data_IF_560554671227
#
_entry.id   IF_560554671227
#
_cell.length_a   1.000
_cell.length_b   1.000
_cell.length_c   1.000
_cell.angle_alpha   90.00
_cell.angle_beta   90.00
_cell.angle_gamma   90.00
#
_symmetry.space_group_name_H-M   'P 1'
#
loop_
_entity.id
_entity.type
_entity.pdbx_description
1 polymer ?
#
# COMPACT_ATOMS: atom_id res chain seq x y z
N UNK A 1 -8.37 3.74 -13.37
CA UNK A 1 -9.78 3.68 -13.82
C UNK A 1 -10.90 4.52 -14.28
N UNK A 2 -11.36 5.06 -12.91
CA UNK A 2 -12.33 6.49 -12.80
C UNK A 2 -11.84 7.77 -13.57
N UNK A 3 -10.52 7.92 -13.88
CA UNK A 3 -9.61 9.28 -14.45
C UNK A 3 -9.16 8.16 -15.58
N UNK A 4 -9.70 7.30 -16.14
CA UNK A 4 -9.50 7.44 -17.11
C UNK A 4 -8.14 6.33 -17.82
N UNK A 5 -7.44 6.47 -16.86
CA UNK A 5 -6.35 5.63 -16.73
C UNK A 5 -6.75 3.78 -17.05
N UNK A 6 -5.38 3.14 -17.83
CA UNK A 6 -5.78 2.18 -18.25
C UNK A 6 -4.98 0.88 -17.21
N UNK A 7 -5.47 0.69 -16.18
CA UNK A 7 -4.53 -0.21 -15.34
C UNK A 7 -4.13 -1.57 -16.13
N UNK A 8 -2.50 -1.31 -15.71
CA UNK A 8 -1.71 -2.86 -16.23
C UNK A 8 -1.49 -3.32 -15.17
N UNK A 9 -1.83 -4.57 -14.92
CA UNK A 9 -1.53 -5.68 -13.69
C UNK A 9 -0.50 -6.59 -14.20
N UNK A 10 0.22 -7.15 -13.01
CA UNK A 10 1.52 -7.70 -12.77
C UNK A 10 1.13 -8.99 -11.51
N UNK A 11 1.58 -9.94 -11.98
CA UNK A 11 1.75 -10.86 -10.96
C UNK A 11 2.81 -10.47 -9.45
N UNK A 12 2.58 -11.09 -8.40
CA UNK A 12 3.52 -10.85 -7.24
C UNK A 12 4.75 -11.47 -7.37
N UNK A 13 5.88 -11.02 -6.14
CA UNK A 13 7.19 -11.90 -6.26
C UNK A 13 6.38 -12.39 -4.63
N UNK A 14 6.37 -13.62 -4.54
CA UNK A 14 6.20 -15.27 -3.79
C UNK A 14 6.80 -14.59 -2.51
N UNK A 15 8.40 -14.37 -2.88
CA UNK A 15 9.08 -13.67 -1.09
C UNK A 15 8.77 -12.62 -0.52
N UNK A 16 7.94 -12.06 -1.23
CA UNK A 16 7.80 -10.53 -0.14
C UNK A 16 6.04 -10.34 -0.79
N UNK A 17 5.61 -10.89 -1.15
CA UNK A 17 4.48 -11.00 -1.88
C UNK A 17 3.81 -9.31 -2.40
N UNK A 18 4.85 -8.46 -2.65
CA UNK A 18 4.60 -7.31 -3.46
C UNK A 18 4.34 -7.75 -4.99
N UNK A 19 4.55 -6.30 -5.82
CA UNK A 19 4.54 -6.54 -7.28
C UNK A 19 5.93 -7.11 -8.33
N UNK A 20 5.81 -7.63 -9.00
CA UNK A 20 7.18 -8.58 -9.15
C UNK A 20 8.14 -7.53 -9.96
N UNK A 21 9.40 -7.16 -10.13
CA UNK A 21 10.08 -6.43 -10.49
C UNK A 21 10.22 -6.41 -12.24
N UNK A 22 10.76 -8.04 -12.29
CA UNK A 22 10.63 -8.59 -13.33
C UNK A 22 9.54 -8.01 -14.24
N UNK A 23 8.07 -8.51 -13.68
CA UNK A 23 6.94 -8.02 -14.37
C UNK A 23 7.17 -6.67 -14.81
N UNK A 24 7.10 -5.82 -13.89
CA UNK A 24 6.76 -4.73 -13.90
C UNK A 24 7.62 -4.18 -15.14
N UNK A 25 8.75 -4.58 -15.28
CA UNK A 25 9.71 -4.35 -16.18
C UNK A 25 9.45 -5.00 -17.54
N UNK A 26 9.04 -5.80 -17.50
CA UNK A 26 8.84 -6.46 -18.95
C UNK A 26 7.00 -5.60 -19.30
N UNK A 27 6.41 -5.23 -18.42
CA UNK A 27 5.02 -4.18 -18.99
C UNK A 27 5.19 -2.74 -19.33
N UNK A 28 6.08 -2.32 -18.62
CA UNK A 28 6.56 -0.92 -19.37
C UNK A 28 7.11 -0.66 -20.23
N UNK A 29 6.20 0.13 -20.88
CA UNK A 29 6.69 0.86 -22.89
C UNK A 29 6.22 2.32 -22.49
N UNK A 30 6.44 2.60 -23.59
CA UNK A 30 6.39 4.28 -23.86
C UNK A 30 5.07 4.86 -23.66
N UNK A 31 3.62 4.63 -23.03
CA UNK A 31 2.93 5.16 -22.78
C UNK A 31 2.31 4.75 -21.49
N UNK A 32 3.34 4.06 -20.45
CA UNK A 32 3.33 4.06 -18.95
C UNK A 32 3.69 5.76 -18.54
N UNK A 33 2.68 5.57 -17.83
CA UNK A 33 3.04 6.81 -17.15
C UNK A 33 3.88 6.97 -15.39
N UNK A 34 3.12 5.88 -15.00
CA UNK A 34 3.75 5.53 -13.61
C UNK A 34 3.28 4.09 -13.03
N UNK A 35 3.83 3.72 -12.68
CA UNK A 35 4.19 2.41 -11.50
C UNK A 35 3.79 2.83 -9.97
N UNK A 36 2.66 2.06 -9.64
CA UNK A 36 2.35 1.85 -8.33
C UNK A 36 2.29 0.98 -7.54
N UNK A 37 3.58 0.73 -7.06
CA UNK A 37 3.99 -0.24 -6.46
C UNK A 37 3.70 0.05 -4.64
N UNK A 38 2.91 -1.05 -4.15
CA UNK A 38 2.06 -1.37 -2.63
C UNK A 38 3.39 -2.21 -2.06
N UNK A 39 3.48 -1.38 -0.96
CA UNK A 39 4.51 -2.32 -0.40
C UNK A 39 3.69 -3.48 0.85
N UNK A 40 3.26 -3.96 0.31
CA UNK A 40 2.05 -4.95 1.05
C UNK A 40 2.91 -5.58 2.51
N UNK A 41 1.75 -6.05 3.70
CA UNK A 41 2.09 -6.14 4.82
C UNK A 41 3.32 -5.88 5.51
N UNK A 42 3.62 -4.70 5.35
CA UNK A 42 4.99 -4.78 5.49
C UNK A 42 6.02 -4.96 5.28
N UNK A 43 6.00 -5.55 3.98
CA UNK A 43 7.36 -5.97 3.03
C UNK A 43 7.77 -4.59 2.06
N UNK A 44 9.13 -4.82 1.83
CA UNK A 44 9.36 -3.99 0.74
C UNK A 44 9.70 -4.57 -0.14
N UNK A 45 8.86 -4.11 -1.30
CA UNK A 45 8.35 -4.00 -2.66
C UNK A 45 9.80 -3.72 -4.02
N UNK A 46 10.76 -2.46 -3.57
CA UNK A 46 11.33 -2.25 -4.24
C UNK A 46 13.13 -3.16 -4.27
N UNK A 47 13.47 -2.73 -5.40
CA UNK A 47 14.63 -3.38 -5.80
C UNK A 47 15.62 -1.58 -6.47
N UNK A 48 17.06 -2.22 -6.70
CA UNK A 48 17.67 -1.05 -7.51
C UNK A 48 17.40 -1.13 -8.79
N UNK A 49 17.23 -2.41 -9.24
CA UNK A 49 17.09 -2.66 -10.53
C UNK A 49 15.66 -2.19 -11.07
N UNK A 50 14.99 -2.09 -10.56
CA UNK A 50 13.53 -1.30 -10.68
C UNK A 50 13.80 0.33 -10.85
N UNK A 51 14.23 0.53 -9.67
CA UNK A 51 14.26 2.16 -9.36
C UNK A 51 15.32 2.75 -10.50
N UNK A 52 16.48 2.16 -10.71
CA UNK A 52 17.25 2.11 -11.68
C UNK A 52 16.74 2.53 -13.51
N UNK A 53 15.58 1.53 -13.22
CA UNK A 53 14.93 1.06 -14.56
C UNK A 53 14.13 2.64 -14.58
N UNK A 54 12.91 2.93 -13.94
CA UNK A 54 12.21 3.43 -13.88
C UNK A 54 12.88 5.18 -14.05
N UNK A 55 13.91 5.02 -13.64
CA UNK A 55 14.54 6.45 -13.55
C UNK A 55 14.94 6.65 -14.73
N UNK A 56 15.24 5.38 -15.90
CA UNK A 56 15.92 5.33 -16.71
C UNK A 56 14.72 5.64 -17.83
N UNK A 57 13.68 5.70 -17.72
CA UNK A 57 12.57 5.04 -18.64
C UNK A 57 11.72 6.70 -18.45
N UNK A 58 11.95 6.95 -17.60
CA UNK A 58 11.00 8.72 -17.21
C UNK A 58 9.99 8.03 -16.21
N UNK A 59 9.33 7.04 -16.15
CA UNK A 59 8.19 6.57 -15.56
C UNK A 59 7.93 7.05 -14.00
N UNK A 60 6.95 7.54 -13.47
CA UNK A 60 6.77 7.72 -12.20
C UNK A 60 6.78 6.62 -11.33
N UNK A 61 7.54 6.69 -10.36
CA UNK A 61 7.51 5.81 -9.34
C UNK A 61 6.27 6.69 -8.25
N UNK A 62 5.21 5.62 -7.93
CA UNK A 62 4.34 6.16 -6.38
C UNK A 62 4.30 4.80 -5.86
N UNK A 63 4.36 5.05 -4.18
CA UNK A 63 4.79 4.04 -3.54
C UNK A 63 3.46 3.91 -2.72
N UNK A 64 2.94 3.11 -2.53
CA UNK A 64 2.15 2.77 -1.50
C UNK A 64 2.65 2.40 0.09
N UNK A 65 2.64 2.33 1.11
CA UNK A 65 3.48 2.50 2.64
C UNK A 65 2.57 2.34 3.29
N UNK A 66 1.17 2.25 2.82
CA UNK A 66 -0.26 2.54 4.12
C UNK A 66 0.16 0.69 5.39
N UNK A 67 0.62 -0.41 4.64
CA UNK A 67 0.94 -1.30 5.36
C UNK A 67 2.79 -1.34 5.77
N UNK A 68 3.33 -0.27 5.59
CA UNK A 68 4.77 -0.49 5.72
C UNK A 68 5.23 0.81 6.20
N UNK A 69 4.92 1.30 7.29
CA UNK A 69 5.49 2.33 8.55
C UNK A 69 6.30 1.64 8.89
N UNK A 70 7.73 2.63 8.48
CA UNK A 70 9.16 2.20 8.96
C UNK A 70 9.92 0.96 8.42
N UNK A 71 9.48 0.50 7.43
CA UNK A 71 10.09 -0.57 6.39
C UNK A 71 11.17 0.54 5.82
N UNK A 72 12.44 -0.01 5.12
CA UNK A 72 13.39 0.26 4.72
C UNK A 72 13.67 -0.54 3.32
N UNK A 73 14.42 0.05 2.21
CA UNK A 73 15.34 -0.25 1.48
C UNK A 73 16.46 0.14 1.58
N UNK A 74 17.30 0.01 1.34
CA UNK A 74 19.20 0.63 1.76
C UNK A 74 19.04 1.66 2.66
N UNK A 75 18.91 1.35 3.65
CA UNK A 75 18.56 1.94 5.09
C UNK A 75 17.78 3.10 5.16
N UNK A 76 16.85 3.58 3.39
CA UNK A 76 16.16 4.80 3.79
C UNK A 76 14.42 4.07 3.95
N UNK A 77 13.56 5.24 4.33
CA UNK A 77 12.31 4.83 4.43
C UNK A 77 11.66 4.41 3.04
N UNK A 78 10.51 3.29 3.17
CA UNK A 78 9.78 3.27 2.26
C UNK A 78 9.01 4.51 2.19
N UNK A 79 8.46 4.88 1.27
CA UNK A 79 7.77 6.34 0.94
C UNK A 79 8.55 8.01 0.78
N UNK A 80 9.92 7.23 0.41
CA UNK A 80 10.88 8.38 0.47
C UNK A 80 11.48 8.18 -0.90
N UNK A 81 11.25 7.17 -1.55
CA UNK A 81 11.69 6.83 -3.12
C UNK A 81 10.87 7.33 -4.22
N UNK A 82 9.23 7.19 -4.12
CA UNK A 82 8.76 7.57 -5.53
C UNK A 82 8.40 9.23 -5.44
N UNK A 83 7.72 9.43 -6.35
CA UNK A 83 7.35 11.00 -6.45
C UNK A 83 6.34 11.26 -5.72
N UNK A 84 5.27 10.21 -5.10
CA UNK A 84 4.68 10.47 -4.35
C UNK A 84 4.22 9.51 -3.19
N UNK A 85 3.95 9.26 -2.25
CA UNK A 85 3.69 8.02 -1.49
C UNK A 85 2.41 8.09 -0.56
N UNK A 86 1.87 7.06 -0.32
CA UNK A 86 0.63 7.65 0.84
C UNK A 86 0.68 6.62 1.82
N UNK A 87 0.22 6.71 3.17
CA UNK A 87 0.57 6.10 4.27
C UNK A 87 -1.17 6.22 4.67
N UNK A 88 -1.67 5.27 5.83
CA UNK A 88 -3.18 4.70 6.19
C UNK A 88 -2.51 4.51 7.48
N UNK A 89 -3.46 5.46 8.27
CA UNK A 89 -3.83 5.38 9.81
C UNK A 89 -4.83 4.77 10.33
N UNK A 90 -5.08 3.84 9.27
CA UNK A 90 -6.58 2.95 9.78
C UNK A 90 -6.01 1.83 10.98
N UNK A 91 -7.15 1.74 11.85
CA UNK A 91 -7.02 1.09 13.44
C UNK A 91 -5.96 -0.31 13.12
N UNK A 92 -5.79 -0.52 11.78
CA UNK A 92 -5.31 -2.17 12.45
C UNK A 92 -4.05 -1.94 11.47
N UNK A 93 -3.31 -1.10 10.85
CA UNK A 93 -2.07 -0.61 10.83
C UNK A 93 -0.91 -0.65 11.86
N UNK A 94 0.22 -0.07 11.81
CA UNK A 94 1.55 0.43 12.79
C UNK A 94 1.24 1.29 13.42
N UNK A 95 0.58 1.88 12.64
CA UNK A 95 0.02 3.35 13.53
C UNK A 95 -1.38 3.91 13.30
N UNK A 96 -2.06 4.09 14.52
CA UNK A 96 -3.59 4.16 13.88
C UNK A 96 -3.92 5.82 14.56
N UNK A 97 -4.55 6.39 14.04
CA UNK A 97 -5.29 7.80 14.12
C UNK A 97 -7.24 7.20 14.43
N UNK A 98 -7.61 5.72 14.28
CA UNK A 98 -8.91 5.33 14.26
C UNK A 98 -9.13 5.19 12.32
N UNK A 99 -9.41 6.48 11.88
CA UNK A 99 -9.36 6.44 10.61
C UNK A 99 -8.58 7.81 10.34
N UNK A 100 -7.62 7.63 9.18
CA UNK A 100 -6.90 8.96 8.83
C UNK A 100 -5.79 8.10 7.04
N UNK A 101 -5.13 9.42 6.60
CA UNK A 101 -4.53 8.76 5.89
C UNK A 101 -3.16 10.37 5.47
N UNK A 102 -2.23 10.16 4.64
CA UNK A 102 -1.41 11.20 4.60
C UNK A 102 -0.70 10.48 2.87
N UNK A 103 -0.98 11.75 2.39
CA UNK A 103 0.17 11.91 1.02
C UNK A 103 1.45 12.48 1.28
N UNK A 104 2.65 12.29 0.84
CA UNK A 104 3.92 12.68 1.17
C UNK A 104 4.18 12.79 -0.33
N UNK A 105 5.08 14.10 -0.42
CA UNK A 105 5.63 14.29 -1.76
C UNK A 105 7.14 15.40 -1.54
N UNK A 106 7.75 15.90 -2.49
CA UNK A 106 8.86 16.81 -2.42
C UNK A 106 8.52 17.89 -3.47
N UNK A 107 7.58 17.71 -4.54
CA UNK A 107 7.53 18.58 -5.58
C UNK A 107 6.26 19.47 -4.85
N UNK A 108 6.59 20.98 -4.70
CA UNK A 108 5.99 21.81 -4.67
C UNK A 108 4.37 22.33 -5.37
N UNK A 109 4.29 21.52 -6.59
CA UNK A 109 3.36 21.90 -7.17
C UNK A 109 2.01 20.55 -6.85
N UNK A 110 3.00 19.35 -6.69
CA UNK A 110 1.83 18.41 -6.25
C UNK A 110 1.39 18.76 -4.84
N UNK A 111 2.60 18.97 -4.45
CA UNK A 111 1.92 19.29 -2.63
C UNK A 111 0.46 20.39 -2.85
N UNK A 112 0.99 21.50 -3.81
CA UNK A 112 -0.25 22.41 -3.57
C UNK A 112 -1.93 22.31 -3.82
N UNK A 113 -1.44 21.13 -5.09
CA UNK A 113 -2.22 20.88 -5.59
C UNK A 113 -3.18 19.48 -4.56
N UNK A 114 -2.38 19.11 -3.86
CA UNK A 114 -3.18 18.12 -3.30
C UNK A 114 -3.60 18.69 -1.71
N UNK A 115 -3.52 19.89 -1.26
CA UNK A 115 -4.06 20.53 -0.65
C UNK A 115 -5.21 21.08 -0.91
N UNK A 116 -5.58 21.54 -2.55
CA UNK A 116 -6.59 21.84 -2.70
C UNK A 116 -7.33 21.20 -3.19
N UNK A 117 -6.85 19.87 -3.27
CA UNK A 117 -7.89 18.59 -3.83
C UNK A 117 -7.97 17.65 -2.50
N UNK A 118 -7.65 17.76 -1.32
CA UNK A 118 -8.03 17.36 -0.27
C UNK A 118 -9.28 18.32 0.57
N UNK A 119 -9.57 19.49 -0.09
CA UNK A 119 -10.76 20.61 0.48
C UNK A 119 -11.58 20.72 -0.61
N UNK A 120 -12.47 19.91 -1.12
CA UNK A 120 -13.23 20.61 -2.29
C UNK A 120 -13.13 20.93 -3.29
N UNK A 121 -11.70 20.95 -4.04
CA UNK A 121 -11.07 21.78 -4.76
C UNK A 121 -11.19 23.12 -5.02
N UNK A 122 -11.33 23.77 -3.06
CA UNK A 122 -10.66 25.09 -3.03
C UNK A 122 -9.56 25.90 -2.78
N UNK A 123 -9.58 26.89 -3.99
CA UNK A 123 -8.68 27.74 -4.48
C UNK A 123 -8.12 28.27 -3.00
N UNK A 124 -8.59 28.67 -2.00
CA UNK A 124 -8.46 29.33 -0.23
C UNK A 124 -6.99 28.56 0.23
N UNK A 125 -7.04 27.08 0.00
CA UNK A 125 -6.44 25.98 0.44
C UNK A 125 -4.77 26.08 0.06
N UNK A 126 -4.66 27.02 -1.22
CA UNK A 126 -3.46 26.71 -1.60
C UNK A 126 -2.40 28.02 -0.77
N UNK A 127 -1.32 27.57 -0.74
CA UNK A 127 -0.47 28.25 0.03
C UNK A 127 0.36 29.49 -0.98
N UNK A 128 0.42 29.19 -1.89
CA UNK A 128 0.74 29.33 -3.20
C UNK A 128 0.00 30.74 -3.69
N UNK A 129 0.76 32.30 -2.87
CA UNK A 129 -0.15 33.53 -3.41
C UNK A 129 -0.20 34.44 -4.68
N UNK A 130 1.18 33.71 -5.45
CA UNK A 130 0.97 34.27 -6.99
C UNK A 130 -0.01 32.94 -8.00
N UNK A 131 -0.09 32.40 -7.54
CA UNK A 131 -1.29 31.50 -8.18
C UNK A 131 -2.80 31.29 -7.65
N UNK A 132 -2.98 31.99 -6.62
CA UNK A 132 -4.07 32.51 -5.91
C UNK A 132 -4.52 34.11 -6.27
N UNK A 133 -3.49 34.89 -6.83
CA UNK A 133 -3.84 36.06 -7.21
C UNK A 133 -4.15 36.13 -8.90
N UNK A 134 -3.52 34.98 -9.62
CA UNK A 134 -3.54 34.71 -10.72
C UNK A 134 -5.00 33.81 -11.19
N UNK A 135 -5.82 32.96 -10.02
CA UNK A 135 -7.16 32.35 -10.06
C UNK A 135 -7.92 33.80 -10.29
N UNK A 136 -7.82 33.91 -9.15
CA UNK A 136 -8.93 35.13 -8.73
C UNK A 136 -8.68 36.86 -9.95
N UNK A 137 -8.07 36.87 -10.51
CA UNK A 137 -8.03 37.54 -11.57
C UNK A 137 -8.74 37.08 -12.94
N UNK A 138 -8.39 35.60 -12.85
CA UNK A 138 -9.43 34.46 -13.91
C UNK A 138 -10.80 34.44 -14.08
N UNK A 139 -10.98 34.83 -12.68
CA UNK A 139 -12.52 34.62 -12.17
C UNK A 139 -12.98 35.57 -11.62
N UNK A 140 -13.31 36.73 -12.20
CA UNK A 140 -13.07 38.03 -11.15
C UNK A 140 -14.91 38.34 -10.99
N UNK A 141 -16.02 37.65 -11.36
CA UNK A 141 -17.15 37.44 -10.86
C UNK A 141 -17.72 36.69 -9.85
N UNK A 142 -16.52 35.57 -9.69
CA UNK A 142 -16.78 34.77 -8.03
C UNK A 142 -15.93 35.36 -6.59
N UNK A 143 -16.18 35.13 -5.63
CA UNK A 143 -16.00 35.43 -4.64
C UNK A 143 -14.92 34.77 -4.49
N UNK A 144 -13.78 35.19 -4.17
CA UNK A 144 -12.57 34.74 -3.76
C UNK A 144 -12.02 33.79 -2.98
N UNK A 145 -12.99 33.69 -1.78
CA UNK A 145 -13.14 32.74 -0.75
C UNK A 145 -13.67 31.20 -1.57
N UNK A 146 -14.63 31.37 -2.45
CA UNK A 146 -15.10 30.22 -2.88
C UNK A 146 -15.06 29.66 -4.84
N UNK A 147 -13.77 29.93 -4.85
CA UNK A 147 -13.14 29.59 -5.72
C UNK A 147 -13.49 27.98 -5.74
N UNK A 148 -13.44 26.99 -6.74
CA UNK A 148 -13.14 25.69 -6.55
C UNK A 148 -12.80 25.51 -7.81
N UNK A 149 -11.62 24.94 -7.94
CA UNK A 149 -10.61 24.92 -9.44
C UNK A 149 -10.99 23.05 -9.52
N UNK A 150 -11.26 22.38 -8.75
CA UNK A 150 -10.96 20.85 -8.86
C UNK A 150 -12.71 20.19 -8.59
N UNK A 151 -13.30 19.23 -9.40
CA UNK A 151 -14.54 18.13 -9.16
C UNK A 151 -13.56 17.83 -8.07
N UNK A 152 -13.69 17.39 -6.85
CA UNK A 152 -13.12 16.66 -5.91
C UNK A 152 -14.22 16.30 -4.62
N UNK A 153 -14.07 15.70 -3.43
CA UNK A 153 -14.41 15.36 -1.94
C UNK A 153 -13.65 16.45 -1.14
N UNK A 154 -14.08 15.87 0.10
CA UNK A 154 -13.69 16.58 1.24
C UNK A 154 -13.23 15.50 2.14
N UNK A 155 -11.68 15.44 1.95
CA UNK A 155 -10.98 14.76 2.91
C UNK A 155 -10.09 15.06 3.78
N UNK A 156 -10.33 16.28 4.51
CA UNK A 156 -9.90 16.92 5.16
C UNK A 156 -9.80 16.08 6.89
N UNK A 157 -8.52 15.87 7.41
CA UNK A 157 -8.59 15.41 8.70
C UNK A 157 -8.91 16.64 9.69
N UNK A 158 -8.58 16.17 10.75
CA UNK A 158 -9.21 16.39 12.57
C UNK A 158 -8.08 16.50 12.89
N UNK A 159 -7.87 17.47 13.97
CA UNK A 159 -6.82 17.42 15.68
C UNK A 159 -7.21 16.31 16.27
N UNK A 160 -7.84 15.94 16.71
CA UNK A 160 -8.34 14.46 17.32
C UNK A 160 -7.61 13.54 16.75
N UNK A 161 -7.54 13.11 15.62
CA UNK A 161 -6.66 12.34 14.92
C UNK A 161 -4.99 12.79 14.98
N UNK A 162 -4.94 13.87 14.36
CA UNK A 162 -3.35 14.08 14.79
C UNK A 162 -2.83 14.04 16.19
N UNK A 163 -3.69 14.50 17.11
CA UNK A 163 -2.56 14.17 18.37
C UNK A 163 -2.59 12.68 18.82
N UNK A 164 -3.71 12.05 18.26
CA UNK A 164 -3.76 10.51 18.70
C UNK A 164 -2.64 9.67 17.94
N UNK A 165 -2.10 10.59 16.43
CA UNK A 165 -1.02 9.78 15.60
C UNK A 165 0.41 10.19 16.24
N UNK A 166 0.36 11.60 17.12
CA UNK A 166 1.55 11.72 17.60
C UNK A 166 1.75 11.17 18.75
N UNK A 167 0.70 10.80 19.44
CA UNK A 167 1.06 10.18 20.88
C UNK A 167 2.05 7.93 20.12
N UNK A 168 1.23 7.92 19.06
CA UNK A 168 1.12 6.61 18.48
C UNK A 168 2.88 6.81 17.63
N UNK A 169 3.48 7.97 17.26
CA UNK A 169 4.65 8.25 16.50
C UNK A 169 5.50 7.85 17.70
N UNK A 170 5.64 7.91 18.90
CA UNK A 170 6.57 7.88 19.66
C UNK A 170 6.86 6.68 19.56
N UNK A 171 6.07 5.39 20.09
CA UNK A 171 6.33 4.24 20.23
C UNK A 171 6.53 3.15 19.18
N UNK A 172 6.35 3.73 17.79
CA UNK A 172 6.54 3.24 16.58
C UNK A 172 7.39 2.57 16.16
N UNK A 173 8.81 3.16 16.32
CA UNK A 173 10.43 2.54 16.68
C UNK A 173 10.19 1.34 17.14
N UNK A 174 9.93 1.52 18.37
CA UNK A 174 9.82 0.14 19.19
C UNK A 174 8.87 -0.75 18.84
N UNK A 175 7.55 -0.37 18.73
CA UNK A 175 6.86 -1.55 18.23
C UNK A 175 7.55 -2.15 16.71
N UNK A 176 7.81 -1.42 15.71
CA UNK A 176 8.19 -2.03 14.72
C UNK A 176 9.43 -3.12 15.21
N UNK A 177 10.30 -2.80 16.09
CA UNK A 177 11.44 -3.75 16.35
C UNK A 177 10.87 -5.10 16.80
N UNK A 178 9.43 -4.82 17.70
CA UNK A 178 9.32 -6.06 18.12
C UNK A 178 8.34 -6.91 17.20
N UNK A 179 7.23 -6.48 16.68
CA UNK A 179 7.26 -7.00 14.68
C UNK A 179 7.63 -7.45 14.80
N UNK A 180 8.92 -6.68 14.38
CA UNK A 180 10.49 -7.61 13.95
C UNK A 180 11.16 -9.10 13.94
N UNK A 181 11.41 -8.78 15.34
CA UNK A 181 11.45 -10.10 15.99
C UNK A 181 10.61 -10.90 16.26
N UNK A 182 9.07 -10.73 16.40
CA UNK A 182 8.33 -11.69 16.50
C UNK A 182 8.04 -12.56 15.28
N UNK A 183 8.27 -11.30 14.07
CA UNK A 183 8.28 -12.19 12.81
C UNK A 183 9.19 -13.48 12.55
N UNK A 184 10.34 -12.81 12.48
CA UNK A 184 11.77 -13.81 12.85
C UNK A 184 11.40 -15.15 13.65
N UNK A 185 10.90 -15.51 14.85
CA UNK A 185 10.58 -15.86 15.60
C UNK A 185 9.53 -16.83 14.98
N UNK A 186 8.49 -16.34 14.69
CA UNK A 186 7.09 -16.95 13.77
C UNK A 186 7.95 -17.87 12.79
N UNK A 187 8.37 -17.70 11.88
CA UNK A 187 9.09 -18.08 10.71
C UNK A 187 9.97 -19.61 11.59
N UNK A 188 9.96 -19.60 12.46
CA UNK A 188 11.25 -20.57 12.75
C UNK A 188 10.17 -22.04 13.32
N UNK A 189 9.03 -21.73 13.64
CA UNK A 189 8.18 -22.12 14.54
C UNK A 189 7.36 -23.00 13.38
N UNK A 190 6.98 -22.47 12.25
CA UNK A 190 6.51 -23.09 11.05
C UNK A 190 6.89 -24.05 10.46
N UNK A 191 6.36 -25.32 10.31
CA UNK A 191 6.39 -26.85 9.28
C UNK A 191 7.01 -26.37 8.43
N UNK A 192 8.01 -26.12 7.53
CA UNK A 192 9.08 -25.47 6.76
C UNK A 192 7.80 -26.61 5.59
N UNK A 193 7.89 -27.85 5.40
CA UNK A 193 7.35 -28.77 4.67
C UNK A 193 5.09 -28.41 4.33
N UNK A 194 4.96 -27.74 5.43
CA UNK A 194 3.36 -27.24 5.23
C UNK A 194 3.11 -25.92 4.63
N UNK A 195 4.57 -24.96 5.17
CA UNK A 195 4.15 -23.43 5.07
C UNK A 195 5.03 -22.85 4.13
N UNK A 196 5.16 -21.96 4.03
CA UNK A 196 6.03 -21.27 3.10
C UNK A 196 7.01 -19.91 4.47
N UNK A 197 8.46 -20.10 4.32
CA UNK A 197 9.06 -19.88 5.41
C UNK A 197 10.15 -18.76 4.96
N UNK A 198 10.26 -19.08 3.29
CA UNK A 198 11.63 -18.19 2.59
C UNK A 198 11.27 -16.99 2.16
N UNK A 199 10.79 -15.85 3.32
CA UNK A 199 10.61 -14.77 2.85
C UNK A 199 11.49 -13.71 3.13
N UNK A 200 11.48 -12.64 2.07
CA UNK A 200 12.63 -11.43 1.73
C UNK A 200 12.02 -10.42 3.16
N UNK A 201 12.63 -10.45 4.38
CA UNK A 201 12.61 -9.85 5.74
C UNK A 201 13.49 -8.46 5.94
N UNK A 202 14.50 -8.57 4.97
CA UNK A 202 15.46 -7.33 5.08
C UNK A 202 14.61 -6.15 4.73
N UNK A 203 14.69 -5.27 5.69
CA UNK A 203 14.09 -4.07 5.72
C UNK A 203 12.36 -4.00 5.96
N UNK A 204 11.98 -4.96 6.09
CA UNK A 204 10.56 -5.40 6.19
C UNK A 204 10.35 -4.94 7.85
N UNK A 205 8.79 -4.41 7.61
CA UNK A 205 8.22 -4.25 9.02
C UNK A 205 6.58 -4.76 9.53
N UNK A 206 6.84 -6.31 9.11
CA UNK A 206 5.27 -7.01 9.39
C UNK A 206 4.45 -6.51 10.56
N UNK A 207 2.98 -6.02 9.90
CA UNK A 207 2.04 -6.08 11.03
C UNK A 207 1.42 -6.88 11.51
N UNK A 208 1.59 -7.95 10.38
CA UNK A 208 0.82 -9.20 10.01
C UNK A 208 1.90 -10.37 9.93
N UNK A 209 1.44 -11.85 9.93
CA UNK A 209 1.80 -12.55 9.73
C UNK A 209 1.47 -13.10 8.74
N UNK A 210 2.03 -13.61 7.25
CA UNK A 210 1.87 -14.28 6.32
C UNK A 210 2.04 -15.33 6.45
N UNK A 211 0.73 -16.39 6.04
CA UNK A 211 0.69 -17.42 6.52
C UNK A 211 0.21 -18.41 5.18
N UNK A 212 1.73 -18.77 4.44
CA UNK A 212 0.94 -19.44 2.60
C UNK A 212 1.23 -20.64 2.77
N UNK A 213 0.21 -21.45 2.68
CA UNK A 213 0.14 -23.11 2.27
C UNK A 213 1.06 -23.28 1.81
N UNK A 214 1.73 -24.55 0.94
CA UNK A 214 2.44 -24.46 0.27
C UNK A 214 1.78 -25.67 -0.77
N UNK A 215 0.60 -26.77 -0.07
CA UNK A 215 -0.11 -27.47 -0.84
C UNK A 215 -1.49 -26.67 -1.49
N UNK A 216 -1.80 -27.04 -2.11
CA UNK A 216 -3.08 -26.50 -2.99
C UNK A 216 -4.27 -27.46 -2.59
N UNK A 217 -3.82 -28.46 -1.73
CA UNK A 217 -5.33 -29.23 -1.08
C UNK A 217 -6.67 -28.18 -0.73
N UNK A 218 -7.58 -27.95 -1.35
CA UNK A 218 -8.85 -27.60 -0.13
C UNK A 218 -9.05 -28.31 0.86
N UNK A 219 -9.13 -29.70 0.77
CA UNK A 219 -9.11 -30.20 2.35
C UNK A 219 -8.04 -29.78 3.28
N UNK A 220 -7.05 -29.93 2.86
CA UNK A 220 -6.13 -28.86 3.94
C UNK A 220 -6.57 -28.04 4.28
N UNK A 221 -6.66 -26.53 3.65
CA UNK A 221 -7.20 -25.58 4.33
C UNK A 221 -8.15 -25.47 4.73
N UNK A 222 -9.12 -26.31 4.39
CA UNK A 222 -10.53 -26.18 5.16
C UNK A 222 -10.27 -26.49 6.94
N UNK A 223 -9.28 -27.66 6.47
CA UNK A 223 -8.63 -28.34 8.35
C UNK A 223 -8.33 -27.01 8.82
N UNK A 224 -7.10 -26.44 7.81
CA UNK A 224 -6.48 -25.27 8.54
C UNK A 224 -7.42 -24.13 9.24
N UNK A 225 -8.37 -23.44 8.42
CA UNK A 225 -9.21 -22.40 8.74
C UNK A 225 -9.92 -23.34 9.81
N UNK A 226 -10.79 -24.30 9.99
CA UNK A 226 -11.63 -24.75 11.09
C UNK A 226 -10.70 -24.86 12.35
N UNK A 227 -9.36 -25.15 11.89
CA UNK A 227 -8.65 -25.23 13.44
C UNK A 227 -8.25 -23.87 13.74
N UNK A 228 -8.66 -23.11 12.92
CA UNK A 228 -7.76 -21.32 13.73
C UNK A 228 -9.11 -20.48 13.92
N UNK A 229 -10.30 -21.12 13.75
CA UNK A 229 -11.58 -20.72 14.17
C UNK A 229 -11.86 -21.55 15.64
N UNK A 230 -11.88 -22.84 15.78
CA UNK A 230 -11.76 -23.54 16.95
C UNK A 230 -10.77 -22.80 18.12
N UNK A 231 -9.68 -22.51 17.85
CA UNK A 231 -8.50 -21.85 18.67
C UNK A 231 -8.80 -20.57 18.50
N UNK A 232 -9.94 -19.93 18.13
CA UNK A 232 -10.77 -18.68 18.24
C UNK A 232 -9.14 -17.46 17.72
N UNK A 233 -8.59 -18.04 16.35
CA UNK A 233 -7.18 -17.10 16.12
C UNK A 233 -8.29 -16.28 14.49
N UNK A 234 -7.81 -15.15 14.73
CA UNK A 234 -8.64 -14.18 13.93
C UNK A 234 -7.31 -14.15 12.35
N UNK A 235 -8.36 -14.14 11.52
CA UNK A 235 -7.61 -14.76 10.28
C UNK A 235 -8.11 -14.29 8.99
N UNK A 236 -7.54 -13.75 7.97
CA UNK A 236 -7.98 -13.04 6.75
C UNK A 236 -7.39 -14.12 5.63
N UNK A 237 -8.11 -14.55 4.84
CA UNK A 237 -7.88 -15.27 3.91
C UNK A 237 -7.16 -14.05 2.41
N UNK A 238 -6.20 -15.08 1.59
CA UNK A 238 -5.66 -14.06 0.59
C UNK A 238 -4.28 -12.96 0.94
N UNK A 239 -4.08 -11.72 0.44
CA UNK A 239 -2.90 -10.82 0.98
C UNK A 239 -4.39 -9.86 1.71
N UNK A 240 -3.68 -8.71 1.80
CA UNK A 240 -4.32 -7.17 1.87
C UNK A 240 -5.73 -6.96 0.50
N UNK A 241 -6.24 -6.27 1.15
CA UNK A 241 -7.63 -6.31 -0.18
C UNK A 241 -8.19 -7.74 -0.59
N UNK A 242 -8.07 -8.79 -0.07
CA UNK A 242 -8.12 -10.52 -0.16
C UNK A 242 -8.00 -11.24 -1.85
N UNK A 243 -6.64 -11.00 -1.28
CA UNK A 243 -5.68 -11.32 -2.31
C UNK A 243 -5.77 -11.08 -4.08
N UNK A 244 -6.16 -12.20 -4.75
CA UNK A 244 -6.07 -11.40 -6.56
C UNK A 244 -6.89 -10.52 -7.04
N UNK A 245 -7.18 -8.95 -6.75
CA UNK A 245 -8.38 -8.48 -7.32
C UNK A 245 -8.55 -7.96 -8.74
N UNK A 246 -7.66 -8.91 -9.52
CA UNK A 246 -8.54 -9.64 -10.56
C UNK A 246 -10.07 -10.08 -10.61
N UNK A 247 -10.03 -10.73 -9.60
CA UNK A 247 -11.50 -11.83 -8.79
C UNK A 247 -12.59 -10.95 -8.94
N UNK A 248 -12.44 -9.51 -8.57
CA UNK A 248 -13.35 -9.17 -7.83
C UNK A 248 -14.44 -8.43 -8.81
N UNK A 249 -15.64 -8.64 -8.67
CA UNK A 249 -16.59 -7.87 -9.39
C UNK A 249 -16.52 -6.78 -9.59
N UNK A 250 -15.69 -5.76 -9.30
CA UNK A 250 -15.46 -4.72 -9.57
C UNK A 250 -14.97 -4.20 -10.68
N UNK A 251 -13.46 -5.06 -11.02
CA UNK A 251 -12.72 -5.00 -11.96
C UNK A 251 -13.06 -5.60 -13.09
N UNK A 252 -14.05 -6.72 -13.08
CA UNK A 252 -14.39 -7.81 -13.90
C UNK A 252 -14.70 -6.66 -15.18
N UNK A 253 -15.38 -6.12 -15.31
CA UNK A 253 -16.06 -4.76 -16.51
C UNK A 253 -14.79 -4.49 -17.01
N UNK A 254 -13.41 -4.67 -16.46
CA UNK A 254 -12.28 -3.79 -17.21
C UNK A 254 -11.55 -4.30 -17.45
N UNK A 255 -11.40 -5.80 -16.78
CA UNK A 255 -10.28 -6.92 -17.58
C UNK A 255 -10.40 -8.27 -18.25
N UNK A 256 -11.53 -7.84 -18.51
CA UNK A 256 -12.18 -9.46 -19.10
C UNK A 256 -11.52 -9.75 -20.21
N UNK A 257 -10.48 -9.03 -20.94
CA UNK A 257 -9.53 -9.78 -21.72
C UNK A 257 -8.05 -10.20 -21.39
N UNK A 258 -8.05 -10.16 -19.39
CA UNK A 258 -6.90 -11.18 -19.14
C UNK A 258 -6.92 -12.57 -18.66
N UNK A 259 -6.74 -12.74 -18.81
CA UNK A 259 -6.55 -14.37 -18.76
C UNK A 259 -5.41 -14.13 -17.25
N UNK A 260 -6.47 -14.99 -15.65
CA UNK A 260 -6.30 -15.14 -14.42
C UNK A 260 -4.61 -15.90 -14.71
N UNK A 261 -4.37 -17.04 -15.76
CA UNK A 261 -3.22 -17.34 -15.44
C UNK A 261 -1.77 -17.41 -15.66
N UNK A 262 -1.93 -15.81 -16.08
CA UNK A 262 -1.22 -14.93 -15.77
C UNK A 262 -0.47 -14.27 -14.91
N UNK A 263 -1.59 -14.69 -13.92
CA UNK A 263 -1.37 -14.45 -12.12
C UNK A 263 -1.15 -15.61 -11.28
N UNK A 264 -0.70 -16.16 -11.81
CA UNK A 264 -0.59 -17.76 -11.12
C UNK A 264 0.33 -17.82 -9.30
N UNK A 265 0.88 -16.42 -9.16
CA UNK A 265 1.42 -16.13 -7.47
C UNK A 265 0.58 -15.77 -6.89
N UNK A 266 -0.12 -14.62 -7.57
CA UNK A 266 -1.05 -13.77 -6.32
C UNK A 266 -3.03 -14.48 -6.26
N UNK A 267 -2.78 -15.89 -7.41
CA UNK A 267 -3.80 -16.87 -7.38
C UNK A 267 -3.28 -17.53 -6.11
N UNK A 268 -2.24 -18.00 -6.12
CA UNK A 268 -1.82 -18.99 -4.81
C UNK A 268 -2.01 -18.44 -3.85
N UNK A 269 -1.84 -17.07 -3.07
CA UNK A 269 -1.93 -16.23 -1.81
C UNK A 269 -3.80 -15.99 -2.27
N UNK A 270 -4.25 -16.18 -3.42
CA UNK A 270 -5.70 -15.50 -3.18
C UNK A 270 -6.36 -17.05 -2.23
N UNK A 271 -5.94 -17.93 -2.79
CA UNK A 271 -7.00 -19.67 -2.15
C UNK A 271 -6.08 -20.21 -0.55
N UNK A 272 -4.78 -19.81 -0.62
CA UNK A 272 -4.25 -20.34 -0.23
C UNK A 272 -3.31 -19.58 0.98
N UNK A 273 -3.46 -18.40 0.50
CA UNK A 273 -2.69 -17.79 1.65
C UNK A 273 -3.98 -17.11 2.78
N UNK A 274 -3.03 -16.35 4.00
CA UNK A 274 -3.69 -15.93 4.74
C UNK A 274 -2.42 -14.94 5.58
N UNK A 275 -3.16 -14.00 6.70
CA UNK A 275 -2.46 -13.08 7.24
C UNK A 275 -3.23 -13.31 9.05
N UNK A 276 -2.69 -13.57 9.80
CA UNK A 276 -3.29 -12.63 11.26
C UNK A 276 -2.14 -11.98 11.37
N UNK A 277 -2.47 -11.13 13.14
CA UNK A 277 -2.38 -10.10 13.47
C UNK A 277 -0.68 -10.39 13.94
N UNK A 278 0.29 -9.58 14.29
CA UNK A 278 1.62 -9.48 14.73
C UNK A 278 1.62 -8.34 15.92
N UNK A 279 1.32 -8.08 16.98
CA UNK A 279 1.17 -7.37 18.08
C UNK A 279 2.47 -7.11 19.09
N UNK A 280 2.50 -6.06 18.77
CA UNK A 280 4.13 -5.49 19.61
C UNK A 280 3.86 -6.42 21.46
N UNK A 281 2.28 -6.78 21.45
CA UNK A 281 1.87 -7.32 22.86
C UNK A 281 2.45 -8.59 22.69
N UNK A 282 2.72 -9.24 21.72
CA UNK A 282 2.75 -10.74 21.63
C UNK A 282 3.89 -11.18 22.39
N UNK A 283 4.16 -11.77 23.73
CA UNK A 283 4.59 -12.84 24.40
C UNK A 283 5.38 -13.77 23.67
#
# INVERSE_FOLDING_TARGET
IQNNFKPIFVDINPKNLCMSDEEIIRKVNKNTLAVFITHIQGFNGLTSKLISYLKKKKVLLIEDACESHGATFNNKKLGTFGKISNFSFYYAHHMSTIEGGMICTNDRKIYETLKIMRSHGMLRESNDTIFKKKMIKKYPKLSSKFIFLYPTYNFRNNEVGAVIGLSQLKSLNKNNKKRKDNFKFFLKLLDKSKYRIDFQTKGSCNYAFPVILKSKSLKFRNIFEKTLLKKKIEFRRGSSGGGNQLRQPYLQKFVKYLSLDNFKQVDHIHFFGYYIGNYPSLS
#
